data_IF_253565285242
#
_entry.id   IF_253565285242
#
_cell.length_a   1.000
_cell.length_b   1.000
_cell.length_c   1.000
_cell.angle_alpha   90.00
_cell.angle_beta   90.00
_cell.angle_gamma   90.00
#
_symmetry.space_group_name_H-M   'P 1'
#
loop_
_entity.id
_entity.type
_entity.pdbx_description
1 polymer ?
#
# COMPACT_ATOMS: atom_id res chain seq x y z
N UNK A 1 13.71 5.46 -18.62
CA UNK A 1 12.95 6.41 -18.01
C UNK A 1 12.08 6.49 -17.52
N UNK A 2 10.97 6.19 -18.92
CA UNK A 2 9.36 6.17 -18.61
C UNK A 2 8.65 4.40 -17.75
N UNK A 3 9.82 4.02 -17.90
CA UNK A 3 8.88 2.21 -17.28
C UNK A 3 9.28 2.78 -15.39
N UNK A 4 10.64 3.82 -15.21
CA UNK A 4 10.23 3.85 -13.55
C UNK A 4 8.59 4.81 -13.23
N UNK A 5 8.78 5.84 -14.29
CA UNK A 5 7.70 6.51 -13.39
C UNK A 5 6.40 5.50 -13.66
N UNK A 6 6.65 5.00 -15.00
CA UNK A 6 4.89 3.93 -14.76
C UNK A 6 4.88 2.85 -13.62
N UNK A 7 6.16 2.36 -13.59
CA UNK A 7 6.06 1.85 -12.25
C UNK A 7 6.14 2.42 -10.85
N UNK A 8 6.04 3.58 -10.52
CA UNK A 8 6.01 4.21 -9.59
C UNK A 8 4.42 4.83 -9.52
N UNK A 9 3.88 4.96 -10.65
CA UNK A 9 2.32 5.46 -10.59
C UNK A 9 1.26 4.19 -10.24
N UNK A 10 2.10 2.45 -10.82
CA UNK A 10 1.55 1.64 -10.44
C UNK A 10 1.38 1.23 -8.88
N UNK A 11 2.66 1.69 -8.57
CA UNK A 11 2.72 1.41 -6.62
C UNK A 11 1.56 2.10 -6.09
N UNK A 12 2.00 3.29 -6.31
CA UNK A 12 1.41 4.87 -5.74
C UNK A 12 -0.03 4.42 -5.93
N UNK A 13 -0.96 3.58 -7.03
CA UNK A 13 -2.12 4.01 -7.19
C UNK A 13 -2.86 5.46 -7.74
N UNK A 14 -3.85 5.06 -7.61
CA UNK A 14 -4.96 6.20 -8.21
C UNK A 14 -4.76 7.06 -7.60
N UNK A 15 -4.86 8.65 -7.82
CA UNK A 15 -5.33 9.73 -6.44
C UNK A 15 -5.74 10.92 -7.62
N UNK A 16 -5.53 12.19 -6.86
CA UNK A 16 -6.36 13.38 -7.13
C UNK A 16 -4.82 14.47 -7.33
N UNK A 17 -3.92 15.23 -7.96
CA UNK A 17 -3.41 16.16 -8.05
C UNK A 17 -4.17 17.43 -7.95
N UNK A 18 -4.53 18.29 -6.37
CA UNK A 18 -5.48 19.33 -6.15
C UNK A 18 -3.97 20.39 -6.28
N UNK A 19 -4.22 21.33 -6.25
CA UNK A 19 -3.43 22.67 -6.38
C UNK A 19 -1.73 22.50 -6.45
N UNK A 20 -1.36 21.25 -7.26
CA UNK A 20 -0.11 20.75 -7.08
C UNK A 20 0.51 20.00 -5.86
N UNK A 21 -0.61 19.62 -5.36
CA UNK A 21 -0.42 18.53 -4.03
C UNK A 21 -1.11 17.56 -4.59
N UNK A 22 -0.19 16.17 -4.61
CA UNK A 22 -0.91 14.69 -4.64
C UNK A 22 -1.67 14.37 -3.54
N UNK A 23 -2.55 13.77 -3.88
CA UNK A 23 -3.90 13.12 -2.77
C UNK A 23 -4.69 12.02 -3.10
N UNK A 24 -3.41 10.99 -2.63
CA UNK A 24 -3.87 9.58 -3.18
C UNK A 24 -4.78 8.81 -2.50
N UNK A 25 -5.69 8.21 -3.06
CA UNK A 25 -6.92 7.30 -2.61
C UNK A 25 -6.41 6.35 -1.61
N UNK A 26 -5.40 5.87 -1.38
CA UNK A 26 -5.16 5.13 -0.54
C UNK A 26 -3.43 4.67 -0.10
N UNK A 27 -3.52 4.78 1.63
CA UNK A 27 -1.99 5.15 1.82
C UNK A 27 -0.65 3.62 1.20
N UNK A 28 0.00 3.90 1.19
CA UNK A 28 0.79 2.80 0.82
C UNK A 28 2.19 3.05 1.64
N UNK A 29 2.52 1.79 2.85
CA UNK A 29 3.21 1.45 3.70
C UNK A 29 3.96 0.57 3.02
N UNK A 30 5.54 0.69 3.87
CA UNK A 30 6.50 -0.50 3.55
C UNK A 30 6.88 -0.60 4.81
N UNK A 31 6.76 -2.22 5.01
CA UNK A 31 7.29 -3.11 6.53
C UNK A 31 8.25 -3.86 5.61
N UNK A 32 9.81 -2.93 5.77
CA UNK A 32 10.35 -3.75 5.20
C UNK A 32 11.71 -3.26 5.84
N UNK A 33 12.85 -3.63 5.24
CA UNK A 33 14.45 -3.11 6.15
C UNK A 33 14.72 -2.28 5.02
N UNK A 34 14.15 -1.27 4.41
CA UNK A 34 14.07 0.18 3.28
C UNK A 34 14.12 1.59 4.88
N UNK A 35 15.05 2.23 4.82
CA UNK A 35 15.29 3.02 5.71
C UNK A 35 13.73 4.37 5.44
N UNK A 36 13.59 4.61 6.96
CA UNK A 36 12.20 5.16 7.10
C UNK A 36 12.96 6.88 6.24
N UNK A 37 13.60 7.16 5.89
CA UNK A 37 13.82 8.15 5.40
C UNK A 37 13.91 8.06 3.98
N UNK A 38 14.27 7.01 3.22
CA UNK A 38 14.35 6.25 1.76
C UNK A 38 12.60 6.28 1.17
N UNK A 39 12.06 5.28 1.98
CA UNK A 39 10.67 5.75 2.39
C UNK A 39 9.81 7.10 2.00
N UNK A 40 10.16 7.69 2.98
CA UNK A 40 9.35 9.24 2.74
C UNK A 40 10.00 10.05 1.66
N UNK A 41 11.43 9.64 0.80
CA UNK A 41 11.69 10.62 0.26
C UNK A 41 11.07 10.03 -1.42
N UNK A 42 10.83 8.70 -1.65
CA UNK A 42 9.81 8.49 -2.29
C UNK A 42 8.23 8.16 -2.15
N UNK A 43 7.05 9.11 -1.17
CA UNK A 43 6.23 9.51 -0.93
C UNK A 43 5.27 8.27 -0.47
N UNK A 44 5.75 7.08 0.18
CA UNK A 44 5.22 6.11 0.82
C UNK A 44 5.67 6.11 2.40
N UNK A 45 4.53 5.77 3.37
CA UNK A 45 4.80 5.39 4.68
C UNK A 45 5.76 4.63 5.22
N UNK A 46 5.94 4.40 5.77
CA UNK A 46 7.41 2.90 6.69
C UNK A 46 6.53 2.52 7.81
N UNK A 47 6.51 1.33 8.23
CA UNK A 47 5.85 0.96 9.34
C UNK A 47 7.64 -0.42 9.68
N UNK A 48 8.20 -0.27 10.94
CA UNK A 48 9.09 -1.12 11.11
C UNK A 48 8.54 -2.93 11.47
N UNK A 49 9.45 -3.64 9.99
CA UNK A 49 8.56 -4.95 10.25
C UNK A 49 9.03 -5.54 10.79
N UNK A 50 10.35 -5.61 12.19
CA UNK A 50 10.06 -6.27 13.55
C UNK A 50 9.11 -5.80 14.39
N UNK A 51 8.42 -4.84 14.27
CA UNK A 51 7.14 -4.47 15.36
C UNK A 51 6.06 -5.12 15.00
N UNK A 52 6.06 -5.92 13.92
CA UNK A 52 4.62 -6.48 13.18
C UNK A 52 4.85 -8.03 13.31
N UNK A 53 3.92 -8.09 14.16
CA UNK A 53 3.00 -9.90 13.92
C UNK A 53 2.00 -9.87 12.97
N UNK A 54 2.25 -11.09 12.09
CA UNK A 54 1.46 -11.16 10.58
C UNK A 54 0.00 -12.01 11.57
N UNK A 55 0.06 -12.42 12.76
CA UNK A 55 -0.54 -12.89 13.14
C UNK A 55 -1.90 -11.91 13.65
N UNK A 56 -1.51 -11.37 14.43
CA UNK A 56 -2.36 -9.74 14.91
C UNK A 56 -3.19 -9.15 13.68
N UNK A 57 -3.19 -9.73 12.61
CA UNK A 57 -3.76 -9.12 11.00
C UNK A 57 -5.00 -10.35 10.67
N UNK A 58 -4.64 -11.43 11.05
CA UNK A 58 -5.75 -12.96 10.82
C UNK A 58 -7.08 -12.85 11.25
N UNK A 59 -8.33 -13.07 10.94
CA UNK A 59 -9.29 -13.32 11.13
C UNK A 59 -10.27 -11.94 11.69
N UNK A 60 -9.95 -10.78 10.68
CA UNK A 60 -10.41 -9.96 11.42
C UNK A 60 -10.72 -9.15 9.79
N UNK A 61 -11.56 -9.74 9.59
CA UNK A 61 -12.57 -9.09 8.26
C UNK A 61 -13.24 -8.37 8.69
N UNK A 62 -14.09 -8.76 10.07
CA UNK A 62 -15.52 -8.22 10.74
C UNK A 62 -15.03 -6.71 10.95
N UNK A 63 -13.58 -6.16 11.58
CA UNK A 63 -13.17 -4.87 11.35
C UNK A 63 -12.86 -4.23 10.50
N UNK A 64 -12.79 -5.28 9.36
CA UNK A 64 -12.64 -4.12 8.00
C UNK A 64 -11.12 -4.70 7.85
N UNK A 65 -10.02 -5.31 8.10
CA UNK A 65 -8.93 -5.83 7.91
C UNK A 65 -9.09 -7.33 7.35
N UNK A 66 -8.25 -7.10 5.80
CA UNK A 66 -7.77 -8.68 5.34
C UNK A 66 -6.60 -8.63 5.15
N UNK A 67 -5.81 -9.86 5.55
CA UNK A 67 -4.86 -10.48 5.23
C UNK A 67 -4.56 -11.16 4.58
N UNK A 68 -3.59 -11.08 3.87
CA UNK A 68 -3.40 -12.36 1.95
C UNK A 68 -1.74 -12.65 2.48
N UNK A 69 -1.72 -13.82 2.60
CA UNK A 69 -0.21 -14.17 3.47
C UNK A 69 0.89 -14.45 2.06
N UNK A 70 0.34 -14.68 0.76
CA UNK A 70 0.39 -14.60 -0.82
C UNK A 70 0.47 -13.27 -1.28
N UNK A 71 0.99 -12.26 -0.79
CA UNK A 71 -0.32 -11.21 -1.20
C UNK A 71 0.78 -10.93 -2.59
N UNK A 72 0.33 -10.67 -3.64
CA UNK A 72 0.71 -10.14 -5.09
C UNK A 72 0.48 -11.25 -6.10
N UNK A 73 -0.26 -12.15 -5.47
CA UNK A 73 -1.00 -13.45 -6.78
C UNK A 73 -1.92 -13.66 -6.71
N UNK A 74 -2.59 -12.97 -5.97
CA UNK A 74 -4.25 -12.71 -5.81
C UNK A 74 -4.76 -11.65 -6.40
N UNK A 75 -5.86 -11.31 -7.80
CA UNK A 75 -6.48 -10.41 -8.19
C UNK A 75 -7.84 -10.12 -7.18
N UNK A 76 -7.84 -9.42 -6.31
CA UNK A 76 -9.38 -8.69 -6.00
C UNK A 76 -10.47 -8.53 -6.84
N UNK A 77 -11.48 -9.11 -7.08
CA UNK A 77 -12.51 -8.01 -7.51
C UNK A 77 -13.57 -8.08 -6.90
N UNK A 78 -13.93 -6.76 -6.64
CA UNK A 78 -15.13 -6.28 -5.61
C UNK A 78 -16.70 -7.00 -6.48
N UNK A 79 -17.47 -7.70 -5.53
CA UNK A 79 -18.80 -7.97 -6.34
C UNK A 79 -19.25 -7.09 -6.53
N UNK A 80 -20.06 -6.58 -6.84
CA UNK A 80 -21.12 -5.80 -7.22
C UNK A 80 -22.83 -6.10 -6.23
N UNK A 81 -22.74 -5.31 -5.10
CA UNK A 81 -23.96 -5.33 -4.35
C UNK A 81 -25.20 -4.93 -5.39
N UNK A 82 -25.85 -5.77 -5.56
CA UNK A 82 -27.25 -5.87 -6.07
C UNK A 82 -28.08 -4.83 -5.45
#
# INVERSE_FOLDING_TARGET
PRGVLAHSTHVRGTGVMDNGEERPRIEVILASQIPPETCAKINLGYMDPDSIDQEDFKNRESEGILFVEKAGEILHRVKQRL
#
